data_IF_476389741471
#
_entry.id   IF_476389741471
#
_cell.length_a   1.000
_cell.length_b   1.000
_cell.length_c   1.000
_cell.angle_alpha   90.00
_cell.angle_beta   90.00
_cell.angle_gamma   90.00
#
_symmetry.space_group_name_H-M   'P 1'
#
loop_
_entity.id
_entity.type
_entity.pdbx_description
1 polymer ?
#
# COMPACT_ATOMS: atom_id res chain seq x y z
N UNK A 1 -15.08 -13.50 -2.78
CA UNK A 1 -14.92 -11.78 -3.52
C UNK A 1 -16.39 -12.25 -4.72
N UNK A 2 -17.72 -11.38 -4.32
CA UNK A 2 -18.33 -11.06 -5.66
C UNK A 2 -18.23 -10.67 -6.95
N UNK A 3 -18.69 -11.22 -7.40
CA UNK A 3 -18.28 -11.26 -9.17
C UNK A 3 -18.73 -10.29 -9.74
N UNK A 4 -20.34 -9.32 -9.15
CA UNK A 4 -20.68 -8.54 -9.22
C UNK A 4 -19.79 -7.11 -8.69
N UNK A 5 -18.47 -7.23 -8.16
CA UNK A 5 -17.37 -6.04 -7.87
C UNK A 5 -16.40 -6.54 -8.96
N UNK A 6 -16.55 -6.74 -9.35
CA UNK A 6 -15.46 -7.04 -11.05
C UNK A 6 -16.08 -6.28 -11.89
N UNK A 7 -17.59 -6.90 -12.13
CA UNK A 7 -18.52 -6.38 -13.64
C UNK A 7 -18.65 -5.11 -13.65
N UNK A 8 -18.07 -4.06 -12.37
CA UNK A 8 -18.43 -2.74 -12.29
C UNK A 8 -17.34 -2.14 -12.44
N UNK A 9 -15.77 -2.88 -12.58
CA UNK A 9 -14.91 -2.31 -12.32
C UNK A 9 -14.23 -1.01 -13.89
N UNK A 10 -13.90 -0.06 -14.43
CA UNK A 10 -13.11 0.51 -15.12
C UNK A 10 -11.45 0.69 -14.68
N UNK A 11 -10.89 -0.07 -14.91
CA UNK A 11 -9.55 -0.17 -15.22
C UNK A 11 -8.86 0.84 -15.88
N UNK A 12 -9.20 1.22 -17.26
CA UNK A 12 -8.91 1.99 -18.33
C UNK A 12 -8.66 2.93 -17.92
N UNK A 13 -9.02 3.99 -16.37
CA UNK A 13 -8.60 5.01 -15.84
C UNK A 13 -7.19 4.99 -15.68
N UNK A 14 -6.96 3.80 -14.73
CA UNK A 14 -5.61 3.56 -14.27
C UNK A 14 -4.34 2.73 -15.25
N UNK A 15 -5.25 2.24 -16.34
CA UNK A 15 -4.22 1.91 -17.50
C UNK A 15 -4.36 3.39 -18.47
N UNK A 16 -5.05 4.29 -18.33
CA UNK A 16 -4.20 5.39 -18.97
C UNK A 16 -3.21 6.06 -18.27
N UNK A 17 -2.82 5.94 -17.24
CA UNK A 17 -1.73 6.52 -16.73
C UNK A 17 -0.57 5.98 -17.55
N UNK A 18 -0.53 4.81 -17.42
CA UNK A 18 0.57 4.31 -18.45
C UNK A 18 1.12 5.43 -19.71
N UNK A 19 0.35 5.47 -20.37
CA UNK A 19 0.67 6.68 -21.74
C UNK A 19 0.63 7.94 -21.17
N UNK A 20 0.95 8.54 -19.69
CA UNK A 20 1.41 9.78 -19.84
C UNK A 20 2.56 10.48 -19.65
N UNK A 21 3.07 10.92 -20.86
CA UNK A 21 4.40 10.93 -20.99
C UNK A 21 5.06 11.96 -19.74
N UNK A 22 4.14 13.00 -19.40
CA UNK A 22 4.50 14.49 -18.92
C UNK A 22 4.27 14.37 -17.42
N UNK A 23 5.01 14.53 -16.16
CA UNK A 23 4.62 14.92 -15.35
C UNK A 23 3.85 15.88 -14.87
N UNK A 24 3.41 16.65 -15.55
CA UNK A 24 2.48 17.56 -15.21
C UNK A 24 1.01 17.18 -15.54
N UNK A 25 1.13 16.61 -16.99
CA UNK A 25 -0.35 15.63 -17.18
C UNK A 25 -0.76 15.04 -16.29
N UNK A 26 0.14 13.93 -15.67
CA UNK A 26 -0.18 12.87 -15.21
C UNK A 26 -0.80 13.97 -13.69
N UNK A 27 -0.04 14.55 -12.95
CA UNK A 27 -0.60 15.27 -11.62
C UNK A 27 -2.03 15.73 -12.21
N UNK A 28 -2.10 16.22 -13.53
CA UNK A 28 -3.25 17.24 -13.93
C UNK A 28 -4.42 15.58 -13.75
N UNK A 29 -4.06 14.90 -14.52
CA UNK A 29 -5.26 13.70 -14.56
C UNK A 29 -5.37 12.91 -13.05
N UNK A 30 -4.31 12.69 -12.23
CA UNK A 30 -4.31 12.45 -10.73
C UNK A 30 -4.96 13.08 -10.20
N UNK A 31 -5.54 14.44 -10.37
CA UNK A 31 -6.35 15.13 -9.53
C UNK A 31 -7.84 14.97 -9.95
N UNK A 32 -8.19 14.86 -11.29
CA UNK A 32 -9.56 14.49 -11.62
C UNK A 32 -9.97 13.03 -11.68
N UNK A 33 -9.52 12.56 -11.39
CA UNK A 33 -9.48 10.68 -10.96
C UNK A 33 -9.79 10.74 -9.21
N UNK A 34 -10.99 9.30 -9.18
CA UNK A 34 -10.78 8.43 -8.30
C UNK A 34 -10.59 7.03 -8.46
N UNK A 35 -9.82 6.68 -7.77
CA UNK A 35 -9.43 5.38 -8.14
C UNK A 35 -9.68 4.36 -6.80
N UNK A 36 -11.29 3.78 -7.48
CA UNK A 36 -11.96 2.20 -6.89
C UNK A 36 -11.51 1.08 -6.46
N UNK A 37 -11.45 0.84 -5.36
CA UNK A 37 -10.70 -0.54 -5.14
C UNK A 37 -11.22 -1.67 -6.12
N UNK A 38 -12.11 -1.71 -6.88
CA UNK A 38 -12.33 -2.27 -7.86
C UNK A 38 -11.33 -2.31 -9.35
N UNK A 39 -11.44 -0.85 -9.39
CA UNK A 39 -10.28 -1.07 -10.68
C UNK A 39 -9.17 -0.82 -10.23
N UNK A 40 -8.61 -0.80 -9.16
CA UNK A 40 -6.93 -1.20 -8.78
C UNK A 40 -6.79 -2.56 -8.58
N UNK A 41 -7.72 -3.48 -8.09
CA UNK A 41 -8.07 -4.89 -8.40
C UNK A 41 -8.13 -5.36 -9.58
N UNK A 42 -9.30 -4.68 -10.69
CA UNK A 42 -9.32 -5.34 -12.03
C UNK A 42 -7.35 -5.20 -12.38
N UNK A 43 -6.93 -3.76 -12.22
CA UNK A 43 -5.52 -3.80 -12.74
C UNK A 43 -4.87 -4.92 -12.56
N UNK A 44 -4.18 -5.20 -11.30
CA UNK A 44 -3.38 -6.18 -10.82
C UNK A 44 -4.14 -7.39 -11.27
N UNK A 45 -5.15 -7.89 -11.15
CA UNK A 45 -5.40 -9.26 -12.04
C UNK A 45 -4.92 -9.46 -13.31
N UNK A 46 -5.37 -7.97 -13.78
CA UNK A 46 -4.79 -8.04 -15.79
C UNK A 46 -3.18 -7.81 -15.87
N UNK A 47 -2.95 -7.64 -14.96
CA UNK A 47 -1.04 -7.29 -14.83
C UNK A 47 -0.67 -8.98 -14.23
N UNK A 48 -1.31 -9.55 -12.89
CA UNK A 48 -0.98 -11.26 -12.99
C UNK A 48 -1.13 -12.23 -14.38
N UNK A 49 -2.62 -11.69 -14.69
CA UNK A 49 -2.62 -12.64 -16.08
C UNK A 49 -1.71 -12.41 -17.28
N UNK A 50 -1.26 -11.49 -17.20
CA UNK A 50 -0.07 -11.08 -18.22
C UNK A 50 -0.82 -10.66 -19.55
N UNK A 51 -1.47 -9.70 -19.36
CA UNK A 51 -2.41 -9.22 -20.44
C UNK A 51 -2.49 -7.62 -20.44
N UNK A 52 -1.40 -7.15 -19.93
CA UNK A 52 -1.02 -5.51 -19.81
C UNK A 52 0.36 -5.59 -20.76
N UNK A 53 -0.22 -5.94 -22.07
CA UNK A 53 1.37 -5.87 -22.81
C UNK A 53 1.75 -4.36 -23.29
N UNK A 54 2.83 -3.55 -22.33
CA UNK A 54 4.33 -4.71 -22.64
C UNK A 54 4.70 -4.67 -21.36
N UNK A 55 3.75 -4.31 -20.15
CA UNK A 55 3.89 -4.28 -18.84
C UNK A 55 4.26 -5.67 -18.40
N UNK A 56 5.07 -6.44 -16.88
CA UNK A 56 4.79 -7.26 -16.49
C UNK A 56 4.83 -6.43 -15.08
N UNK A 57 4.52 -7.39 -14.13
CA UNK A 57 3.69 -7.35 -12.67
C UNK A 57 4.35 -8.38 -11.56
N UNK A 58 5.20 -7.25 -10.42
CA UNK A 58 5.05 -7.80 -9.56
C UNK A 58 4.62 -7.08 -8.33
N UNK A 59 4.64 -8.02 -6.93
CA UNK A 59 3.87 -7.26 -5.94
C UNK A 59 4.75 -7.94 -4.74
N UNK A 60 4.83 -6.51 -3.38
CA UNK A 60 5.48 -7.52 -2.50
C UNK A 60 4.48 -6.73 -1.18
N UNK A 61 4.37 -7.44 -0.20
CA UNK A 61 3.53 -7.06 0.94
C UNK A 61 4.80 -6.75 2.11
N UNK A 62 4.42 -6.14 3.02
CA UNK A 62 5.43 -5.78 4.40
C UNK A 62 4.67 -5.66 5.61
N UNK A 63 4.99 -6.26 6.47
CA UNK A 63 4.14 -5.46 8.20
C UNK A 63 5.62 -4.54 8.86
N UNK A 64 5.63 -3.45 8.81
CA UNK A 64 6.58 -2.54 9.57
C UNK A 64 5.59 -2.67 11.08
N UNK A 65 6.78 -3.29 12.07
CA UNK A 65 6.16 -2.81 13.47
C UNK A 65 7.56 -2.44 14.38
N UNK A 66 7.20 -1.09 15.02
CA UNK A 66 8.25 -0.65 15.59
C UNK A 66 8.75 -1.55 17.10
N UNK A 67 10.66 -1.70 17.12
CA UNK A 67 11.01 -2.62 17.64
C UNK A 67 10.36 -2.44 19.35
N UNK A 68 10.38 -1.45 20.17
CA UNK A 68 9.47 -1.45 20.61
C UNK A 68 7.81 -1.85 21.23
N UNK A 69 7.78 -2.50 20.50
CA UNK A 69 6.26 -3.28 20.08
C UNK A 69 6.49 -4.92 20.52
N UNK A 70 8.06 -5.31 20.50
CA UNK A 70 8.13 -6.88 20.42
C UNK A 70 8.16 -7.02 22.08
N UNK A 71 7.80 -7.94 22.61
CA UNK A 71 7.88 -8.07 23.69
C UNK A 71 8.94 -8.83 24.30
N UNK A 72 9.90 -8.66 24.93
CA UNK A 72 11.18 -9.24 25.35
C UNK A 72 10.75 -10.88 25.70
N UNK A 73 11.78 -11.37 25.74
CA UNK A 73 12.06 -12.82 26.25
C UNK A 73 11.47 -12.84 27.73
N UNK A 74 11.72 -12.26 28.60
CA UNK A 74 11.48 -12.01 30.34
C UNK A 74 10.00 -11.44 30.02
N UNK A 75 9.04 -10.59 29.48
CA UNK A 75 7.97 -10.48 28.76
C UNK A 75 7.15 -11.29 28.69
N UNK A 76 7.65 -12.50 27.49
CA UNK A 76 6.94 -13.52 27.15
C UNK A 76 7.24 -14.43 28.33
N UNK A 77 8.32 -14.73 29.04
CA UNK A 77 8.24 -15.82 29.95
C UNK A 77 7.03 -15.32 30.91
N UNK A 78 6.97 -14.41 31.49
CA UNK A 78 6.30 -13.82 32.58
C UNK A 78 4.71 -13.92 32.35
N UNK A 79 4.57 -13.75 30.58
CA UNK A 79 2.89 -13.55 30.03
C UNK A 79 3.23 -15.37 30.21
N UNK A 80 3.77 -16.55 29.91
CA UNK A 80 3.70 -17.72 30.42
C UNK A 80 3.53 -18.24 31.39
N UNK A 81 4.11 -17.80 32.64
CA UNK A 81 4.48 -18.33 33.66
C UNK A 81 3.09 -17.60 34.77
N UNK A 82 2.04 -16.74 34.08
CA UNK A 82 0.75 -15.98 34.63
C UNK A 82 -0.09 -16.19 35.35
N UNK A 83 -0.25 -17.75 34.60
CA UNK A 83 -1.42 -18.89 34.78
C UNK A 83 -2.77 -17.92 35.04
N UNK A 84 -3.61 -19.02 35.67
CA UNK A 84 -5.28 -18.21 35.41
C UNK A 84 -5.14 -16.86 36.29
N UNK A 85 -5.62 -15.92 35.76
CA UNK A 85 -6.01 -14.70 36.37
C UNK A 85 -5.72 -13.35 36.14
N UNK A 86 -5.63 -12.25 36.71
CA UNK A 86 -5.78 -11.28 36.11
C UNK A 86 -4.33 -11.08 35.66
N UNK A 87 -3.68 -10.16 34.61
CA UNK A 87 -2.10 -10.33 34.29
C UNK A 87 -1.47 -8.95 35.25
N UNK A 88 -0.49 -9.49 35.45
CA UNK A 88 -0.04 -8.09 36.27
C UNK A 88 1.93 -8.19 36.02
N UNK A 89 2.04 -7.01 36.17
CA UNK A 89 3.76 -6.36 35.66
C UNK A 89 4.32 -6.91 34.05
N UNK A 90 5.15 -7.84 34.10
CA UNK A 90 5.28 -7.80 32.70
C UNK A 90 4.70 -8.82 31.72
N UNK A 91 3.58 -9.52 32.27
CA UNK A 91 2.56 -9.90 31.90
C UNK A 91 1.59 -9.33 31.07
N UNK A 92 1.66 -8.38 31.93
CA UNK A 92 0.32 -7.40 31.11
C UNK A 92 0.81 -5.94 30.45
N UNK A 93 2.29 -6.42 30.02
CA UNK A 93 2.97 -5.51 29.69
C UNK A 93 3.22 -6.08 28.03
N UNK A 94 3.39 -7.12 27.93
CA UNK A 94 3.56 -8.34 26.96
C UNK A 94 2.26 -8.03 26.63
N UNK A 95 0.96 -8.41 26.73
CA UNK A 95 0.07 -8.06 26.22
C UNK A 95 -0.39 -7.09 25.53
N UNK A 96 0.32 -5.83 26.46
CA UNK A 96 0.00 -4.15 25.87
C UNK A 96 0.39 -3.99 24.76
N UNK A 97 1.91 -4.64 24.56
CA UNK A 97 1.95 -4.61 23.41
C UNK A 97 2.17 -5.31 22.50
N UNK A 98 1.28 -6.20 22.51
CA UNK A 98 0.52 -6.57 21.61
C UNK A 98 -0.48 -6.53 21.13
N UNK A 99 -1.05 -5.35 21.41
CA UNK A 99 -2.67 -4.39 21.38
C UNK A 99 -2.15 -3.30 20.78
N UNK A 100 -0.92 -2.62 21.04
CA UNK A 100 -0.42 -1.79 20.66
C UNK A 100 0.00 -1.57 19.07
N UNK A 101 0.52 -3.04 18.95
CA UNK A 101 0.98 -4.08 17.13
C UNK A 101 0.06 -3.80 16.85
N UNK A 102 -1.37 -4.15 16.97
CA UNK A 102 -2.66 -3.72 15.99
C UNK A 102 -2.76 -2.43 15.83
N UNK A 103 -2.65 -1.69 16.73
CA UNK A 103 -2.50 0.22 16.39
C UNK A 103 -1.55 0.53 15.33
N UNK A 104 0.13 0.09 15.87
CA UNK A 104 0.82 0.64 15.35
C UNK A 104 1.14 -0.03 14.35
N UNK A 105 1.24 -1.34 14.00
CA UNK A 105 1.93 -1.96 12.54
C UNK A 105 1.52 -0.95 11.40
N UNK A 106 2.23 -1.33 10.14
CA UNK A 106 1.95 -0.26 9.19
C UNK A 106 2.20 -1.60 7.74
N UNK A 107 0.97 -2.39 7.53
CA UNK A 107 0.58 -3.44 6.49
C UNK A 107 1.08 -2.72 4.89
N UNK A 108 2.11 -2.49 4.48
CA UNK A 108 2.12 -1.92 3.57
C UNK A 108 2.41 -2.71 2.30
N UNK A 109 1.23 -2.54 1.21
CA UNK A 109 1.03 -3.05 -0.12
C UNK A 109 1.61 -2.43 -1.07
N UNK A 110 2.69 -3.29 -1.76
CA UNK A 110 3.05 -2.34 -3.31
C UNK A 110 3.36 -3.51 -4.41
N UNK A 111 2.71 -2.77 -5.38
CA UNK A 111 2.27 -3.39 -6.65
C UNK A 111 2.83 -2.23 -7.97
N UNK A 112 4.02 -3.27 -8.55
CA UNK A 112 4.73 -2.70 -9.43
C UNK A 112 4.41 -3.50 -10.99
N UNK A 113 4.13 -2.54 -11.87
CA UNK A 113 4.00 -2.86 -13.04
C UNK A 113 5.59 -2.55 -14.06
N UNK A 114 5.86 -2.93 -14.82
CA UNK A 114 7.32 -2.50 -15.74
C UNK A 114 7.39 -3.41 -16.92
N UNK A 115 7.68 -2.33 -18.07
CA UNK A 115 8.30 -3.05 -18.66
C UNK A 115 9.63 -3.85 -19.00
N UNK A 116 10.18 -5.24 -20.11
CA UNK A 116 10.89 -5.91 -20.12
C UNK A 116 12.58 -5.27 -19.86
N UNK A 117 12.66 -4.18 -20.87
CA UNK A 117 13.59 -3.16 -20.53
C UNK A 117 13.75 -2.50 -19.38
N UNK A 118 12.99 -2.34 -17.99
CA UNK A 118 12.59 -2.02 -16.99
C UNK A 118 13.17 -0.06 -17.40
N UNK A 119 12.72 0.37 -18.31
CA UNK A 119 12.86 1.73 -18.53
C UNK A 119 11.61 2.43 -18.07
N UNK A 120 10.21 1.47 -18.17
CA UNK A 120 9.11 2.18 -17.93
C UNK A 120 8.36 1.54 -16.95
N UNK A 121 8.47 2.14 -15.63
CA UNK A 121 7.67 1.37 -14.47
C UNK A 121 6.67 2.16 -14.20
N UNK A 122 6.03 1.93 -13.47
CA UNK A 122 4.94 1.86 -12.13
C UNK A 122 4.28 1.68 -11.42
N UNK A 123 4.74 2.26 -9.78
CA UNK A 123 4.99 1.29 -8.52
C UNK A 123 3.57 2.31 -7.86
N UNK A 124 2.69 1.85 -7.34
CA UNK A 124 1.38 1.67 -6.75
C UNK A 124 2.18 1.55 -5.15
N UNK A 125 1.85 1.95 -4.53
CA UNK A 125 1.92 1.30 -3.03
C UNK A 125 0.95 2.11 -2.28
N UNK A 126 0.35 1.72 -0.83
CA UNK A 126 -0.13 2.16 0.10
C UNK A 126 -0.47 1.27 1.34
N UNK A 127 -0.75 2.02 2.51
CA UNK A 127 -0.68 0.63 3.72
C UNK A 127 -2.10 1.32 4.09
N UNK A 128 -2.86 0.62 5.38
CA UNK A 128 -4.09 1.11 5.92
C UNK A 128 -4.47 2.19 6.05
N UNK A 129 -3.76 3.31 6.76
CA UNK A 129 -3.31 4.74 7.54
C UNK A 129 -3.93 5.28 6.05
N UNK A 130 -2.90 5.10 4.74
CA UNK A 130 -3.19 5.89 3.67
C UNK A 130 -5.12 5.55 3.05
N UNK A 131 -5.51 4.20 3.29
CA UNK A 131 -6.60 4.02 2.69
C UNK A 131 -8.18 4.18 3.85
N UNK A 132 -7.50 4.85 5.01
CA UNK A 132 -8.22 4.98 6.26
C UNK A 132 -9.49 6.17 5.77
N UNK A 133 -10.69 5.82 5.86
CA UNK A 133 -11.55 6.69 5.64
C UNK A 133 -11.68 7.64 7.14
N UNK A 134 -10.95 7.23 8.21
CA UNK A 134 -11.14 8.17 9.48
C UNK A 134 -9.29 8.48 9.61
N UNK A 135 -8.81 9.40 10.33
CA UNK A 135 -7.65 9.85 11.40
C UNK A 135 -6.48 9.75 9.62
N UNK A 136 -6.98 9.87 8.54
CA UNK A 136 -6.25 10.04 7.49
C UNK A 136 -5.31 11.30 7.86
N UNK A 137 -3.95 11.14 7.21
CA UNK A 137 -2.98 12.41 7.26
C UNK A 137 -2.88 13.24 6.07
N UNK A 138 -3.65 12.70 4.80
CA UNK A 138 -3.76 13.49 3.70
C UNK A 138 -5.41 14.17 3.52
N UNK A 139 -5.28 15.65 3.51
CA UNK A 139 -6.06 16.75 3.44
C UNK A 139 -7.71 16.13 2.32
N UNK A 140 -7.16 15.56 1.57
CA UNK A 140 -8.40 15.19 0.81
C UNK A 140 -8.74 13.27 0.42
N UNK A 141 -8.03 13.14 2.49
CA UNK A 141 -8.90 11.74 2.57
C UNK A 141 -7.96 10.62 2.31
N UNK A 142 -9.09 9.55 1.92
CA UNK A 142 -8.33 8.33 1.41
C UNK A 142 -7.42 8.12 0.18
N UNK A 143 -6.15 7.22 0.38
CA UNK A 143 -5.56 7.75 -0.93
C UNK A 143 -4.48 6.29 -1.36
N UNK A 144 -3.86 6.32 -2.30
CA UNK A 144 -2.72 5.55 -2.72
C UNK A 144 -1.80 6.44 -3.47
N UNK A 145 -0.22 6.19 -3.05
CA UNK A 145 0.99 6.75 -3.88
C UNK A 145 1.08 5.66 -4.88
N UNK A 146 1.84 7.04 -6.14
CA UNK A 146 1.76 6.75 -7.17
C UNK A 146 3.31 7.24 -7.33
N UNK A 147 4.15 6.20 -7.71
CA UNK A 147 5.77 6.64 -8.18
C UNK A 147 5.96 5.64 -9.53
N UNK A 148 6.81 6.49 -10.74
CA UNK A 148 7.30 5.87 -11.84
C UNK A 148 8.44 6.24 -12.55
N UNK A 149 9.24 5.80 -12.99
CA UNK A 149 10.43 6.04 -14.38
C UNK A 149 10.60 7.55 -14.48
N UNK A 150 9.79 8.05 -15.16
CA UNK A 150 9.56 9.50 -15.25
C UNK A 150 9.87 10.58 -14.13
N UNK A 151 10.27 10.62 -13.15
CA UNK A 151 10.06 11.84 -12.15
C UNK A 151 10.50 11.42 -10.55
N UNK A 152 10.69 9.75 -10.16
CA UNK A 152 11.33 9.10 -9.46
C UNK A 152 12.75 9.64 -9.03
N UNK A 153 13.41 10.36 -10.30
CA UNK A 153 15.06 10.17 -10.03
C UNK A 153 15.76 9.13 -9.92
N UNK A 154 14.74 7.48 -9.51
CA UNK A 154 14.85 6.08 -9.60
C UNK A 154 15.01 5.11 -10.34
N UNK A 155 15.89 4.32 -10.44
CA UNK A 155 15.87 3.19 -11.16
C UNK A 155 14.73 2.27 -10.94
N UNK A 156 13.89 2.04 -11.83
CA UNK A 156 13.15 0.59 -11.21
C UNK A 156 13.90 -0.40 -9.89
N UNK A 157 15.42 -0.88 -10.18
CA UNK A 157 15.66 -1.45 -9.45
C UNK A 157 15.96 -0.90 -7.78
N UNK A 158 16.42 0.34 -7.63
CA UNK A 158 16.62 1.66 -6.62
C UNK A 158 15.26 1.52 -5.83
N UNK A 159 13.97 1.84 -6.48
CA UNK A 159 12.69 1.67 -6.00
C UNK A 159 12.30 0.53 -5.57
N UNK A 160 12.50 -0.50 -6.10
CA UNK A 160 12.33 -1.87 -6.28
C UNK A 160 13.14 -2.68 -4.48
N UNK A 161 13.99 -1.84 -4.60
CA UNK A 161 15.05 -2.52 -3.84
C UNK A 161 14.31 -1.61 -2.00
N UNK A 162 14.36 -0.62 -2.09
CA UNK A 162 13.58 0.27 -0.98
C UNK A 162 12.35 -0.17 -0.70
N UNK A 163 11.49 -0.65 -1.66
CA UNK A 163 9.81 -1.60 -1.09
C UNK A 163 10.62 -2.92 -0.52
N UNK A 164 11.32 -3.89 -0.96
CA UNK A 164 11.32 -4.82 -0.40
C UNK A 164 12.54 -4.67 1.21
N UNK A 165 13.52 -3.75 1.26
CA UNK A 165 13.97 -3.05 2.50
C UNK A 165 12.90 -2.53 3.50
N UNK A 166 11.58 -2.43 2.81
CA UNK A 166 11.16 -1.57 4.00
C UNK A 166 11.34 -0.11 4.13
N UNK A 167 12.10 0.69 3.66
CA UNK A 167 12.89 2.03 3.52
C UNK A 167 12.36 2.10 2.35
N UNK A 168 10.98 2.42 1.79
CA UNK A 168 10.60 3.24 0.90
C UNK A 168 10.40 5.08 1.22
N UNK A 169 11.55 5.75 0.63
CA UNK A 169 11.63 7.20 1.27
C UNK A 169 12.08 7.89 -0.44
N UNK A 170 10.09 8.18 -0.91
CA UNK A 170 10.10 8.75 -2.32
C UNK A 170 9.48 10.34 -1.93
N UNK A 171 10.22 11.10 -1.94
CA UNK A 171 9.84 12.62 -2.31
C UNK A 171 9.06 13.11 -3.56
N UNK A 172 9.37 12.45 -4.63
CA UNK A 172 8.60 12.34 -5.79
C UNK A 172 7.33 11.94 -5.79
N UNK A 173 5.94 11.69 -4.96
CA UNK A 173 5.25 10.38 -5.46
C UNK A 173 3.70 11.69 -5.58
N UNK A 174 3.16 11.04 -6.40
CA UNK A 174 1.86 11.46 -6.57
C UNK A 174 0.91 10.40 -5.74
N UNK A 175 -0.36 11.42 -5.34
CA UNK A 175 -1.16 10.79 -4.00
C UNK A 175 -2.47 10.81 -5.13
N UNK A 176 -3.33 9.13 -5.36
CA UNK A 176 -4.04 9.27 -6.08
C UNK A 176 -4.89 8.63 -4.79
N UNK A 177 -6.53 9.67 -5.23
CA UNK A 177 -7.68 9.67 -4.21
C UNK A 177 -8.42 8.39 -4.58
N UNK A 178 -8.42 7.29 -3.47
CA UNK A 178 -9.04 5.67 -2.93
C UNK A 178 -10.39 5.98 -2.47
N UNK A 179 -11.17 5.48 -3.30
CA UNK A 179 -12.44 4.95 -2.80
C UNK A 179 -12.73 3.58 -2.55
N UNK A 180 -12.67 2.85 -0.80
CA UNK A 180 -12.57 1.67 -0.74
C UNK A 180 -13.81 1.34 -1.00
N UNK A 181 -14.49 0.21 -1.19
CA UNK A 181 -15.87 -0.53 -1.53
C UNK A 181 -16.92 -0.42 -0.45
N UNK A 182 -17.66 0.68 -0.88
CA UNK A 182 -19.10 1.08 0.01
C UNK A 182 -18.89 2.51 1.23
N UNK A 183 -17.39 3.02 0.40
CA UNK A 183 -17.59 4.31 0.60
C UNK A 183 -18.18 5.51 0.25
N UNK A 184 -19.06 6.06 0.77
CA UNK A 184 -19.58 7.39 0.09
C UNK A 184 -18.78 8.09 -0.96
N UNK A 185 -19.12 8.46 -1.95
CA UNK A 185 -17.94 9.82 -2.75
C UNK A 185 -18.81 11.12 -2.06
N UNK A 186 -17.15 11.71 -1.49
CA UNK A 186 -17.66 13.27 -0.51
C UNK A 186 -17.06 13.96 -1.94
#
# INVERSE_FOLDING_TARGET
MNSQVLESAQPEKLIHLFNIETKRELEKYCREIFVHESDLVALILAGQADVLDPYKYACHFDQKVGPHLNPSAEEISALNQNGVGPLKGKSKKAVSKVFQMFQERRCLAAHLFYTPSQTYWYLFYFDQRDTATKKNHWAHGSHIHLITSHWSNLTLEAAWQQVLSGKLKVTNKIHLRYLKHGSPVA
#
